data_IF_145135022183
#
_entry.id   IF_145135022183
#
_cell.length_a   1.000
_cell.length_b   1.000
_cell.length_c   1.000
_cell.angle_alpha   90.00
_cell.angle_beta   90.00
_cell.angle_gamma   90.00
#
_symmetry.space_group_name_H-M   'P 1'
#
loop_
_entity.id
_entity.type
_entity.pdbx_description
1 polymer ?
#
# COMPACT_ATOMS: atom_id res chain seq x y z
N UNK A 1 -17.25 -19.42 -1.52
CA UNK A 1 -16.07 -18.86 -2.52
C UNK A 1 -15.03 -18.68 -1.70
N UNK A 2 -15.14 -17.08 -1.26
CA UNK A 2 -13.39 -16.63 -0.48
C UNK A 2 -13.27 -17.31 1.15
N UNK A 3 -14.38 -17.84 1.35
CA UNK A 3 -14.81 -18.34 2.88
C UNK A 3 -14.28 -19.79 2.80
N UNK A 4 -14.28 -20.67 1.98
CA UNK A 4 -13.68 -21.78 1.84
C UNK A 4 -11.92 -21.93 2.04
N UNK A 5 -11.87 -23.17 2.99
CA UNK A 5 -10.58 -23.09 3.63
C UNK A 5 -9.71 -22.95 2.50
N UNK A 6 -9.70 -23.96 1.31
CA UNK A 6 -8.63 -23.93 0.42
C UNK A 6 -8.56 -22.40 -0.58
N UNK A 7 -9.03 -21.97 -0.55
CA UNK A 7 -9.08 -19.79 -1.11
C UNK A 7 -8.24 -19.49 -0.01
N UNK A 8 -8.44 -19.66 1.15
CA UNK A 8 -8.15 -18.60 2.58
C UNK A 8 -6.41 -19.17 2.27
N UNK A 9 -6.21 -20.57 2.16
CA UNK A 9 -4.79 -21.32 2.01
C UNK A 9 -4.18 -20.74 0.67
N UNK A 10 -4.93 -20.84 -0.42
CA UNK A 10 -4.25 -20.70 -1.71
C UNK A 10 -3.81 -18.67 -1.75
N UNK A 11 -4.32 -17.95 -0.80
CA UNK A 11 -4.36 -16.53 -0.86
C UNK A 11 -2.73 -16.50 0.01
N UNK A 12 -2.62 -17.32 1.40
CA UNK A 12 -1.86 -17.22 2.38
C UNK A 12 -0.68 -17.46 1.70
N UNK A 13 -0.57 -18.55 0.44
CA UNK A 13 0.47 -18.97 -0.14
C UNK A 13 1.17 -17.96 -0.88
N UNK A 14 0.20 -17.37 -1.98
CA UNK A 14 0.67 -16.17 -3.02
C UNK A 14 1.19 -15.54 -1.98
N UNK A 15 0.77 -14.98 -0.53
CA UNK A 15 1.26 -13.11 -0.08
C UNK A 15 2.66 -13.41 0.74
N UNK A 16 2.89 -15.43 1.13
CA UNK A 16 4.17 -15.72 1.97
C UNK A 16 5.46 -15.66 0.08
N UNK A 17 4.73 -16.18 -0.47
CA UNK A 17 5.71 -16.11 -1.71
C UNK A 17 6.05 -14.60 -1.84
N UNK A 18 4.89 -13.47 -2.01
CA UNK A 18 4.74 -12.24 -2.69
C UNK A 18 6.11 -11.75 -1.38
N UNK A 19 6.07 -12.10 -0.50
CA UNK A 19 7.10 -11.18 0.92
C UNK A 19 8.30 -11.97 0.84
N UNK A 20 8.54 -13.34 0.06
CA UNK A 20 10.07 -13.87 0.29
C UNK A 20 10.66 -13.02 -1.11
N UNK A 21 10.46 -12.89 -2.18
CA UNK A 21 10.50 -12.92 -3.39
C UNK A 21 10.81 -11.10 -3.39
N UNK A 22 10.16 -10.46 -2.61
CA UNK A 22 10.42 -8.66 -3.12
C UNK A 22 11.02 -8.30 -1.75
N UNK A 23 12.19 -7.87 -1.78
CA UNK A 23 13.00 -7.65 -1.04
C UNK A 23 12.33 -5.73 0.15
N UNK A 24 11.61 -4.88 -1.09
CA UNK A 24 11.01 -3.98 -1.24
C UNK A 24 9.87 -4.12 -0.25
N UNK A 25 9.13 -5.51 -0.03
CA UNK A 25 7.67 -5.61 0.18
C UNK A 25 7.98 -5.78 1.73
N UNK A 26 7.50 -5.02 2.15
CA UNK A 26 7.63 -4.63 4.13
C UNK A 26 6.44 -5.65 5.01
N UNK A 27 5.17 -5.22 3.84
CA UNK A 27 3.94 -5.80 3.96
C UNK A 27 3.09 -6.31 2.85
N UNK A 28 2.20 -7.37 2.69
CA UNK A 28 1.40 -7.68 1.62
C UNK A 28 0.18 -8.61 1.86
N UNK A 29 -1.47 -8.51 1.41
CA UNK A 29 -2.24 -9.01 2.20
C UNK A 29 -3.13 -8.66 0.91
N UNK A 30 -4.36 -9.60 1.57
CA UNK A 30 -5.38 -9.25 0.41
C UNK A 30 -6.89 -8.54 1.27
N UNK A 31 -7.57 -7.89 1.57
CA UNK A 31 -8.51 -7.48 1.64
C UNK A 31 -10.07 -7.44 1.08
N UNK A 32 -11.20 -8.22 1.54
CA UNK A 32 -12.50 -8.20 0.97
C UNK A 32 -13.14 -7.70 1.61
N UNK A 33 -14.30 -7.16 1.11
CA UNK A 33 -15.74 -6.81 1.69
C UNK A 33 -17.02 -7.00 1.03
N UNK A 34 -17.72 -7.86 1.56
CA UNK A 34 -18.63 -8.53 0.68
C UNK A 34 -19.96 -7.94 1.82
N UNK A 35 -20.71 -7.15 0.78
CA UNK A 35 -21.82 -6.79 1.21
C UNK A 35 -22.89 -7.91 1.01
N UNK A 36 -23.95 -7.41 2.58
CA UNK A 36 -25.30 -8.57 2.32
C UNK A 36 -25.89 -8.62 1.29
N UNK A 37 -26.16 -9.84 1.12
CA UNK A 37 -27.37 -9.95 -0.05
C UNK A 37 -27.74 -11.25 -0.01
N UNK A 38 -29.13 -11.61 0.20
CA UNK A 38 -30.19 -12.33 0.31
C UNK A 38 -29.80 -13.02 1.65
N UNK A 39 -29.36 -14.22 1.69
CA UNK A 39 -29.17 -15.31 2.71
C UNK A 39 -27.40 -15.10 3.37
N UNK A 40 -26.72 -14.54 2.47
CA UNK A 40 -25.01 -14.25 2.49
C UNK A 40 -25.30 -13.01 3.55
N UNK A 41 -24.59 -13.15 4.69
CA UNK A 41 -24.14 -12.12 5.96
C UNK A 41 -23.32 -11.28 4.74
N UNK A 42 -22.73 -10.09 5.78
CA UNK A 42 -22.05 -9.25 5.58
C UNK A 42 -20.63 -9.60 6.14
N UNK A 43 -19.98 -9.70 5.09
CA UNK A 43 -18.67 -10.55 5.61
C UNK A 43 -17.16 -9.48 5.58
N UNK A 44 -16.20 -9.55 5.97
CA UNK A 44 -15.08 -8.47 6.44
C UNK A 44 -13.76 -9.74 6.09
N UNK A 45 -13.17 -9.53 5.52
CA UNK A 45 -12.10 -10.32 5.69
C UNK A 45 -10.77 -9.50 4.86
N UNK A 46 -9.91 -9.57 5.98
CA UNK A 46 -8.04 -9.17 6.01
C UNK A 46 -7.34 -9.92 6.28
N UNK A 47 -6.67 -10.50 5.35
CA UNK A 47 -5.43 -11.38 5.60
C UNK A 47 -4.14 -10.99 5.15
N UNK A 48 -3.21 -10.03 6.21
CA UNK A 48 -2.25 -9.40 6.23
C UNK A 48 -1.15 -10.00 7.09
N UNK A 49 0.04 -10.13 6.23
CA UNK A 49 1.48 -10.79 6.31
C UNK A 49 2.41 -9.54 6.33
N UNK A 50 3.65 -9.43 6.85
CA UNK A 50 5.02 -8.62 7.20
C UNK A 50 5.83 -9.23 7.76
N UNK A 51 6.94 -8.69 7.23
CA UNK A 51 8.30 -8.66 7.47
C UNK A 51 8.97 -8.18 8.61
N UNK A 52 9.18 -8.57 10.21
CA UNK A 52 9.84 -8.47 10.81
C UNK A 52 11.72 -8.68 10.99
N UNK A 53 12.32 -7.74 11.47
CA UNK A 53 13.89 -7.87 11.12
C UNK A 53 14.43 -9.57 11.45
N UNK A 54 13.77 -10.44 12.01
CA UNK A 54 13.80 -12.11 12.04
C UNK A 54 13.19 -12.97 11.64
N UNK A 55 12.74 -12.49 10.03
CA UNK A 55 11.68 -13.18 9.42
C UNK A 55 10.21 -13.03 9.03
N UNK A 56 9.34 -14.00 8.64
CA UNK A 56 7.95 -13.46 8.61
C UNK A 56 7.46 -13.41 9.51
N UNK A 57 6.56 -12.87 10.22
CA UNK A 57 5.24 -12.70 11.06
C UNK A 57 4.28 -12.35 9.76
N UNK A 58 3.02 -13.50 10.25
CA UNK A 58 1.74 -13.00 9.80
C UNK A 58 1.17 -12.16 11.28
N UNK A 59 0.75 -10.65 10.80
CA UNK A 59 0.01 -9.90 11.53
C UNK A 59 -1.56 -11.11 11.87
N UNK A 60 -1.17 -11.27 13.12
CA UNK A 60 -2.44 -12.02 13.60
C UNK A 60 -2.71 -10.88 14.58
N UNK A 61 -3.15 -9.90 13.20
CA UNK A 61 -4.46 -9.66 13.30
C UNK A 61 -5.86 -10.14 13.27
N UNK A 62 -5.62 -11.52 14.53
CA UNK A 62 -6.89 -11.70 14.64
C UNK A 62 -7.78 -10.64 15.44
N UNK A 63 -7.56 -9.74 14.87
CA UNK A 63 -8.89 -8.89 14.78
C UNK A 63 -10.07 -9.61 14.77
N UNK A 64 -11.15 -9.92 16.03
CA UNK A 64 -12.23 -10.41 15.31
C UNK A 64 -13.00 -9.57 14.46
N UNK A 65 -14.07 -9.61 14.41
CA UNK A 65 -15.18 -9.41 12.78
C UNK A 65 -15.50 -7.93 13.34
N UNK A 66 -15.26 -7.57 14.92
CA UNK A 66 -15.27 -6.57 15.74
C UNK A 66 -14.49 -5.52 15.55
N UNK A 67 -13.41 -5.83 15.78
CA UNK A 67 -12.19 -5.03 15.31
C UNK A 67 -11.68 -4.41 13.95
N UNK A 68 -12.51 -5.56 13.45
CA UNK A 68 -11.99 -5.57 11.36
C UNK A 68 -13.12 -4.08 10.76
N UNK A 69 -14.20 -4.62 11.55
CA UNK A 69 -15.08 -3.77 11.39
C UNK A 69 -15.10 -2.22 11.82
N UNK A 70 -14.38 -2.10 13.23
CA UNK A 70 -13.81 -0.51 13.50
C UNK A 70 -12.88 0.35 12.92
N UNK A 71 -11.81 -0.42 11.88
CA UNK A 71 -10.72 -0.14 11.07
C UNK A 71 -11.39 0.29 9.88
N UNK A 72 -12.75 -0.42 9.10
CA UNK A 72 -13.64 0.34 8.27
C UNK A 72 -12.03 0.38 7.14
N UNK A 73 -11.60 -1.25 6.50
CA UNK A 73 -10.42 -0.55 5.59
C UNK A 73 -11.39 0.05 4.27
N UNK A 74 -12.67 0.17 3.61
CA UNK A 74 -13.02 0.12 2.79
C UNK A 74 -13.19 2.48 2.91
N UNK A 75 -12.82 2.99 4.01
CA UNK A 75 -12.87 4.02 4.44
C UNK A 75 -10.88 4.59 3.72
N UNK A 76 -9.89 3.63 3.66
CA UNK A 76 -8.54 3.67 2.83
C UNK A 76 -8.53 3.73 1.59
N UNK A 77 -7.78 5.02 1.41
CA UNK A 77 -7.83 5.42 -0.41
C UNK A 77 -7.26 4.06 -0.84
N UNK A 78 -5.89 3.48 -0.60
CA UNK A 78 -5.31 1.78 -1.01
C UNK A 78 -6.70 1.03 -1.31
N UNK A 79 -7.98 1.21 -0.57
CA UNK A 79 -8.50 -0.17 -0.96
C UNK A 79 -10.06 0.30 -1.44
N UNK A 80 -10.63 2.01 -1.05
CA UNK A 80 -11.87 2.16 -2.14
C UNK A 80 -10.95 2.56 -3.78
N UNK A 81 -10.10 3.07 -3.63
CA UNK A 81 -9.92 3.78 -5.05
C UNK A 81 -10.09 2.18 -6.06
N UNK A 82 -9.06 1.52 -6.10
CA UNK A 82 -8.78 0.76 -6.76
C UNK A 82 -9.97 -0.03 -6.87
N UNK A 83 -10.86 -0.29 -6.22
CA UNK A 83 -11.94 -0.95 -6.15
C UNK A 83 -13.11 0.07 -6.99
N UNK A 84 -13.07 0.96 -7.23
CA UNK A 84 -13.49 2.46 -7.62
C UNK A 84 -13.23 2.15 -8.89
N UNK A 85 -12.04 2.23 -9.52
CA UNK A 85 -11.34 2.50 -10.56
C UNK A 85 -10.97 1.05 -11.49
N UNK A 86 -11.20 0.17 -10.31
CA UNK A 86 -10.74 -1.13 -11.31
C UNK A 86 -9.82 -1.42 -12.09
N UNK A 87 -8.50 -0.68 -11.38
CA UNK A 87 -7.33 -0.49 -12.03
C UNK A 87 -6.40 -0.20 -11.14
N UNK A 88 -4.85 -0.55 -10.84
CA UNK A 88 -4.21 -0.52 -9.83
C UNK A 88 -3.81 0.88 -9.59
N UNK A 89 -3.38 1.29 -8.46
CA UNK A 89 -3.27 2.15 -7.59
C UNK A 89 -2.40 2.07 -6.52
N UNK A 90 -1.23 3.66 -6.32
CA UNK A 90 -0.44 3.66 -5.01
C UNK A 90 -1.13 4.47 -4.34
N UNK A 91 -0.96 4.53 -2.98
CA UNK A 91 -1.67 5.28 -1.88
C UNK A 91 -0.11 5.83 -1.15
N UNK A 92 0.15 7.43 -0.64
CA UNK A 92 0.55 7.20 -0.04
C UNK A 92 1.27 8.74 -0.92
N UNK A 93 2.72 9.21 0.12
CA UNK A 93 3.24 8.69 1.60
C UNK A 93 1.96 8.97 2.30
N UNK A 94 1.59 8.21 3.10
CA UNK A 94 1.23 8.17 5.10
C UNK A 94 1.48 7.30 5.89
N UNK A 95 0.90 7.90 7.09
CA UNK A 95 1.67 6.87 7.91
C UNK A 95 1.13 6.23 8.52
N UNK A 96 0.86 4.85 8.40
CA UNK A 96 0.45 3.72 8.78
C UNK A 96 0.52 3.12 10.38
N UNK A 97 -1.08 4.02 10.61
CA UNK A 97 -1.49 3.76 11.94
C UNK A 97 -1.37 2.24 13.03
N UNK A 98 -1.72 1.83 11.93
CA UNK A 98 -2.63 0.13 12.23
C UNK A 98 -1.52 -0.96 12.27
N UNK A 99 -0.09 -0.78 10.96
CA UNK A 99 0.78 -1.86 11.45
C UNK A 99 2.13 -1.47 12.24
N UNK A 100 2.48 -0.59 12.24
CA UNK A 100 3.86 -0.35 12.72
C UNK A 100 4.06 1.40 12.88
N UNK A 101 3.47 2.15 12.54
CA UNK A 101 3.15 3.50 12.77
C UNK A 101 4.65 4.57 12.03
N UNK A 102 4.70 3.61 10.80
CA UNK A 102 5.88 3.88 9.91
C UNK A 102 5.24 4.44 8.07
N UNK A 103 6.17 5.90 7.70
CA UNK A 103 5.37 6.32 6.54
C UNK A 103 5.49 5.13 5.36
N UNK A 104 4.71 4.84 4.96
CA UNK A 104 4.41 3.98 3.92
C UNK A 104 3.82 4.66 2.93
N UNK A 105 3.72 3.68 1.75
CA UNK A 105 3.22 3.67 0.71
C UNK A 105 2.76 1.74 0.32
N UNK A 106 1.42 2.20 -0.59
CA UNK A 106 0.27 0.87 -0.08
C UNK A 106 0.49 0.48 -2.10
N UNK A 107 1.18 -0.05 -2.20
CA UNK A 107 0.70 -0.35 -3.67
C UNK A 107 -0.60 -1.48 -3.72
N UNK A 108 -2.26 -1.02 -4.72
CA UNK A 108 -2.69 -1.72 -4.23
C UNK A 108 -3.52 -1.97 -5.84
N UNK A 109 -3.92 -3.44 -6.37
CA UNK A 109 -5.00 -4.10 -7.26
C UNK A 109 -6.08 -4.50 -6.90
N UNK A 110 -7.00 -4.37 -7.75
CA UNK A 110 -8.54 -5.18 -7.14
C UNK A 110 -8.19 -6.10 -7.60
N UNK A 111 -8.94 -7.38 -7.48
CA UNK A 111 -8.47 -8.64 -7.40
C UNK A 111 -9.93 -8.97 -7.98
N UNK A 112 -10.51 -9.49 -9.53
CA UNK A 112 -11.57 -9.95 -10.01
C UNK A 112 -11.65 -11.32 -9.92
N UNK A 113 -13.14 -11.59 -10.75
CA UNK A 113 -13.46 -12.94 -11.09
C UNK A 113 -14.97 -12.91 -11.68
N UNK A 114 -14.95 -13.54 -12.74
CA UNK A 114 -16.10 -13.03 -13.62
C UNK A 114 -16.53 -11.72 -13.87
N UNK A 115 -15.62 -10.86 -13.78
CA UNK A 115 -15.88 -9.29 -13.67
C UNK A 115 -16.20 -8.51 -12.87
N UNK A 116 -16.57 -9.32 -11.51
CA UNK A 116 -16.66 -8.40 -10.38
C UNK A 116 -15.58 -8.60 -9.70
N UNK A 117 -15.37 -7.41 -8.81
CA UNK A 117 -14.19 -6.76 -7.89
C UNK A 117 -14.51 -7.85 -6.70
N UNK A 118 -13.61 -8.61 -5.91
CA UNK A 118 -13.89 -9.39 -5.07
C UNK A 118 -13.53 -8.74 -4.13
N UNK A 119 -12.18 -8.25 -3.99
CA UNK A 119 -11.52 -7.53 -3.03
C UNK A 119 -10.26 -6.88 -3.77
N UNK A 120 -8.93 -6.33 -2.85
CA UNK A 120 -7.84 -6.01 -3.30
C UNK A 120 -6.85 -6.68 -2.84
N UNK A 121 -6.17 -7.10 -3.49
CA UNK A 121 -4.51 -7.33 -3.35
C UNK A 121 -3.57 -6.48 -3.09
N UNK A 122 -2.66 -6.26 -2.09
CA UNK A 122 -1.59 -4.48 -1.57
C UNK A 122 -0.71 -5.25 -0.88
N UNK A 123 0.29 -4.39 -1.32
CA UNK A 123 1.45 -4.30 -0.63
C UNK A 123 1.50 -3.04 -0.26
N UNK A 124 2.82 -3.26 0.73
CA UNK A 124 3.57 -2.03 1.89
C UNK A 124 4.84 -1.98 1.25
N UNK A 125 5.09 -0.75 1.07
CA UNK A 125 6.77 -0.52 0.82
C UNK A 125 7.26 0.63 1.86
N UNK A 126 7.71 0.78 2.90
CA UNK A 126 8.54 1.95 3.26
C UNK A 126 8.96 2.60 2.68
N UNK A 127 8.60 3.91 3.53
CA UNK A 127 9.29 5.46 2.90
C UNK A 127 11.07 5.20 2.65
N UNK A 128 11.11 4.91 3.78
CA UNK A 128 12.95 4.67 4.83
C UNK A 128 13.45 4.10 3.45
N UNK A 129 12.73 2.34 3.19
CA UNK A 129 13.51 1.72 1.69
C UNK A 129 13.55 2.55 0.56
N UNK A 130 12.79 3.41 0.20
CA UNK A 130 12.68 3.93 -1.09
C UNK A 130 14.16 4.86 -1.23
N UNK A 131 13.85 5.44 0.27
CA UNK A 131 14.88 6.78 0.24
C UNK A 131 16.46 6.01 0.15
N UNK A 132 16.80 4.75 1.03
CA UNK A 132 18.03 4.44 1.15
C UNK A 132 18.08 3.72 -0.54
N UNK A 133 17.37 3.46 -1.19
CA UNK A 133 17.66 2.78 -2.49
C UNK A 133 18.06 4.03 -3.59
N UNK A 134 17.00 5.20 -3.32
CA UNK A 134 17.76 5.95 -4.24
C UNK A 134 18.38 6.99 -4.08
N UNK A 135 18.65 7.46 -2.66
CA UNK A 135 20.21 8.33 -2.24
C UNK A 135 21.05 7.97 -2.94
N UNK A 136 22.10 6.76 -3.03
CA UNK A 136 22.93 6.44 -3.73
C UNK A 136 23.32 6.66 -5.00
N UNK A 137 21.95 6.95 -5.67
CA UNK A 137 21.63 7.04 -7.21
C UNK A 137 21.61 9.19 -7.56
N UNK A 138 21.04 9.48 -6.57
CA UNK A 138 21.30 11.06 -6.84
C UNK A 138 23.27 11.72 -6.94
N UNK A 139 24.15 10.97 -6.69
CA UNK A 139 25.11 12.05 -6.51
C UNK A 139 24.63 13.44 -5.93
N UNK A 140 25.07 14.27 -6.67
CA UNK A 140 25.19 15.57 -5.85
C UNK A 140 23.77 16.78 -6.56
N UNK A 141 22.97 16.33 -7.33
CA UNK A 141 21.53 16.21 -7.57
C UNK A 141 20.74 16.54 -6.30
N UNK A 142 20.24 18.10 -6.75
CA UNK A 142 18.87 18.44 -6.08
C UNK A 142 17.20 18.02 -6.21
N UNK A 143 16.97 16.98 -5.83
CA UNK A 143 15.93 16.28 -6.70
C UNK A 143 15.16 16.35 -5.42
N UNK A 144 13.48 16.07 -6.37
CA UNK A 144 12.54 15.86 -5.17
C UNK A 144 11.01 15.12 -5.71
N UNK A 145 11.30 14.05 -5.37
CA UNK A 145 10.22 13.03 -6.18
C UNK A 145 8.64 13.42 -4.90
N UNK A 146 7.61 13.57 -5.75
CA UNK A 146 6.45 13.38 -5.19
C UNK A 146 5.29 12.36 -5.29
N UNK A 147 4.17 12.45 -4.70
CA UNK A 147 3.06 11.85 -5.36
C UNK A 147 2.40 12.77 -6.19
N UNK A 148 1.03 12.31 -6.78
CA UNK A 148 0.18 13.22 -7.85
C UNK A 148 -0.38 14.59 -7.01
N UNK A 149 -0.59 14.11 -5.06
CA UNK A 149 -1.18 15.34 -4.65
C UNK A 149 0.32 16.22 -4.03
N UNK A 150 1.63 16.09 -4.38
CA UNK A 150 2.46 16.78 -4.31
C UNK A 150 3.09 16.38 -2.77
N UNK A 151 2.69 15.28 -1.82
CA UNK A 151 3.38 14.59 -0.75
C UNK A 151 4.66 14.20 -1.38
N UNK A 152 5.60 14.83 -0.41
CA UNK A 152 7.15 13.91 -1.12
C UNK A 152 7.46 12.70 -0.48
N UNK A 153 7.59 12.48 -1.24
CA UNK A 153 8.46 10.62 -1.22
C UNK A 153 9.53 10.47 -1.29
N UNK A 154 10.33 11.21 -1.57
CA UNK A 154 12.03 11.08 -1.39
C UNK A 154 12.51 12.60 -1.69
N UNK A 155 13.50 12.98 -1.48
CA UNK A 155 14.12 14.75 -1.06
C UNK A 155 15.51 14.24 -1.27
N UNK A 156 16.42 14.83 -1.85
CA UNK A 156 18.17 15.00 -1.51
C UNK A 156 18.08 16.53 -0.58
N UNK A 157 16.69 17.59 -0.38
CA UNK A 157 17.20 18.97 0.04
C UNK A 157 16.55 18.30 1.57
N UNK A 158 17.61 18.72 2.85
CA UNK A 158 17.64 18.46 3.65
C UNK A 158 16.67 19.70 4.56
N UNK A 159 15.95 20.32 3.53
CA UNK A 159 14.84 21.18 4.23
C UNK A 159 13.28 20.85 4.15
N UNK A 160 13.13 19.88 3.27
CA UNK A 160 11.92 19.37 3.04
C UNK A 160 11.89 17.97 3.24
N UNK A 161 10.92 17.74 4.22
CA UNK A 161 10.85 16.63 5.02
C UNK A 161 9.77 15.31 4.12
N UNK A 162 10.62 14.59 4.37
CA UNK A 162 9.58 13.36 3.67
C UNK A 162 7.81 12.91 4.15
N UNK A 163 6.76 13.06 3.66
CA UNK A 163 5.43 13.34 3.80
C UNK A 163 5.09 14.64 4.41
N UNK A 164 5.73 15.52 3.79
CA UNK A 164 5.36 17.17 3.69
C UNK A 164 4.46 17.71 2.85
N UNK A 165 3.85 18.61 2.40
CA UNK A 165 2.98 18.79 0.70
C UNK A 165 4.32 19.50 0.08
N UNK A 166 4.49 19.49 -0.91
CA UNK A 166 5.34 20.35 -1.65
C UNK A 166 4.87 21.56 -2.73
N UNK A 167 5.08 22.57 -2.57
CA UNK A 167 4.85 23.44 -3.25
C UNK A 167 5.83 23.87 -4.58
N UNK A 168 5.75 23.47 -5.96
CA UNK A 168 6.90 23.43 -6.79
C UNK A 168 6.45 25.30 -7.55
N UNK A 169 6.48 26.20 -6.63
CA UNK A 169 7.05 27.76 -6.89
C UNK A 169 8.18 28.13 -7.61
N UNK A 170 8.94 27.14 -7.44
CA UNK A 170 10.62 27.63 -8.35
C UNK A 170 11.19 26.10 -8.92
N UNK A 171 11.04 24.98 -9.05
CA UNK A 171 11.55 24.12 -9.60
C UNK A 171 11.01 23.34 -10.83
N UNK A 172 12.08 22.77 -11.57
CA UNK A 172 11.54 22.25 -12.83
C UNK A 172 11.37 20.96 -12.79
N UNK A 173 9.71 20.67 -13.20
CA UNK A 173 9.27 19.01 -13.67
C UNK A 173 9.95 18.56 -14.78
N UNK A 174 10.54 17.51 -14.15
CA UNK A 174 11.38 17.02 -15.07
C UNK A 174 11.18 15.41 -15.43
N UNK A 175 10.27 15.06 -14.52
CA UNK A 175 9.76 13.77 -14.94
C UNK A 175 8.21 13.37 -14.38
N UNK A 176 7.15 12.54 -15.40
CA UNK A 176 5.79 12.57 -14.56
C UNK A 176 5.42 11.21 -14.85
N UNK A 177 4.90 10.14 -13.92
CA UNK A 177 4.22 9.11 -14.73
C UNK A 177 2.65 9.05 -13.72
N UNK A 178 1.41 8.33 -13.95
CA UNK A 178 0.67 7.82 -13.00
C UNK A 178 0.48 8.13 -11.79
N UNK A 179 2.06 8.09 -11.07
CA UNK A 179 2.00 7.88 -9.64
C UNK A 179 2.91 8.86 -8.59
N UNK A 180 3.72 9.85 -10.30
CA UNK A 180 4.63 10.60 -9.42
C UNK A 180 5.23 11.35 -10.19
N UNK A 181 5.35 12.76 -9.22
CA UNK A 181 6.23 13.93 -10.19
C UNK A 181 7.80 13.81 -9.64
N UNK A 182 8.73 13.95 -10.39
CA UNK A 182 10.19 14.26 -10.26
C UNK A 182 10.32 15.65 -10.90
N UNK A 183 10.94 16.59 -9.36
CA UNK A 183 11.59 17.77 -9.84
C UNK A 183 13.08 17.83 -9.80
N UNK A 184 13.77 18.70 -10.79
CA UNK A 184 15.30 18.56 -10.22
C UNK A 184 15.49 20.52 -10.24
N UNK A 185 16.32 20.69 -9.05
CA UNK A 185 16.98 22.06 -8.60
C UNK A 185 17.87 22.50 -9.19
#
# INVERSE_FOLDING_TARGET
MLLEPGVKTAIQSYIKKTLNHNPYCSGTGFASHIESAGAVREYWLLEWWYKKDKGLKQVSLDLDQATQQRLDFRTFEWFKTPVAEGKAYIHGPYVDYICNTSLTLTAAVPVLAGGQVLGVAALDILVSRVEEELLPLCGREKVILTNLDGRIIFSTNPRLRIGELFRAEAQELIYQNSYSLLYQQ
#
